data_IF_088093668034
#
_entry.id   IF_088093668034
#
_cell.length_a   1.000
_cell.length_b   1.000
_cell.length_c   1.000
_cell.angle_alpha   90.00
_cell.angle_beta   90.00
_cell.angle_gamma   90.00
#
_symmetry.space_group_name_H-M   'P 1'
#
loop_
_entity.id
_entity.type
_entity.pdbx_description
1 polymer ?
#
# COMPACT_ATOMS: atom_id res chain seq x y z
N UNK A 1 -44.51 9.90 -12.13
CA UNK A 1 -42.75 10.52 -12.40
C UNK A 1 -42.47 9.45 -11.95
N UNK A 2 -41.34 8.84 -12.24
CA UNK A 2 -40.55 7.36 -11.60
C UNK A 2 -39.35 7.48 -11.07
N UNK A 3 -39.06 8.33 -10.08
CA UNK A 3 -37.56 9.65 -9.88
C UNK A 3 -36.62 7.99 -9.80
N UNK A 4 -36.02 7.86 -10.84
CA UNK A 4 -34.55 7.21 -11.38
C UNK A 4 -33.70 7.03 -9.82
N UNK A 5 -33.73 6.28 -8.88
CA UNK A 5 -32.33 6.41 -8.11
C UNK A 5 -31.44 5.46 -8.95
N UNK A 6 -30.40 6.41 -9.65
CA UNK A 6 -29.45 6.26 -9.87
C UNK A 6 -28.25 5.37 -8.60
N UNK A 7 -28.13 4.43 -8.90
CA UNK A 7 -27.52 3.38 -7.80
C UNK A 7 -26.37 3.87 -7.80
N UNK A 8 -24.87 4.66 -6.95
CA UNK A 8 -23.85 4.66 -6.94
C UNK A 8 -22.72 4.30 -7.56
N UNK A 9 -22.10 5.60 -8.42
CA UNK A 9 -20.64 5.16 -9.25
C UNK A 9 -20.31 4.10 -8.59
N UNK A 10 -20.05 3.33 -9.70
CA UNK A 10 -18.98 2.03 -9.70
C UNK A 10 -17.69 2.48 -9.41
N UNK A 11 -17.09 2.43 -8.01
CA UNK A 11 -15.66 2.21 -7.87
C UNK A 11 -15.11 1.88 -8.38
N UNK A 12 -14.10 2.45 -9.87
CA UNK A 12 -13.31 1.59 -10.47
C UNK A 12 -12.67 0.90 -9.23
N UNK A 13 -12.54 -0.63 -9.50
CA UNK A 13 -11.61 -1.60 -8.57
C UNK A 13 -10.10 -1.20 -8.77
N UNK A 14 -9.82 -0.67 -7.57
CA UNK A 14 -8.17 -0.75 -7.03
C UNK A 14 -7.11 -1.88 -7.59
N UNK A 15 -6.36 -1.75 -8.22
CA UNK A 15 -5.53 -2.70 -9.14
C UNK A 15 -5.01 -3.11 -7.62
N UNK A 16 -4.66 -4.54 -8.15
CA UNK A 16 -3.64 -5.41 -6.39
C UNK A 16 -2.51 -5.58 -7.26
N UNK A 17 -1.66 -5.37 -6.23
CA UNK A 17 -0.37 -5.76 -5.89
C UNK A 17 0.23 -6.69 -5.76
N UNK A 18 1.40 -7.55 -5.82
CA UNK A 18 1.50 -8.30 -5.55
C UNK A 18 3.20 -9.45 -5.78
N UNK A 19 4.08 -9.34 -4.37
CA UNK A 19 5.28 -9.62 -5.02
C UNK A 19 6.06 -9.59 -3.88
N UNK A 20 7.43 -10.23 -3.81
CA UNK A 20 8.74 -10.02 -3.42
C UNK A 20 9.21 -8.30 -3.16
N UNK A 21 8.95 -8.00 -1.68
CA UNK A 21 9.99 -6.68 -1.15
C UNK A 21 11.05 -6.90 -1.34
N UNK A 22 11.68 -5.54 -2.23
CA UNK A 22 12.92 -6.20 -2.75
C UNK A 22 14.07 -4.94 -2.27
N UNK A 23 13.09 -3.38 -2.02
CA UNK A 23 13.78 -2.42 -1.02
C UNK A 23 12.33 -1.51 -0.89
N UNK A 24 12.94 -1.20 0.33
CA UNK A 24 11.93 0.14 1.14
C UNK A 24 12.93 0.95 1.46
N UNK A 25 12.66 2.14 1.14
CA UNK A 25 13.17 3.71 0.92
C UNK A 25 12.07 4.51 2.07
N UNK A 26 12.51 5.25 3.42
CA UNK A 26 11.43 6.05 3.92
C UNK A 26 12.33 7.54 3.60
N UNK A 27 11.29 7.96 3.21
CA UNK A 27 11.32 9.97 3.08
C UNK A 27 10.80 10.28 4.25
N UNK A 28 11.09 11.68 4.77
CA UNK A 28 9.86 12.04 5.72
C UNK A 28 10.79 12.07 7.22
N UNK A 29 10.57 12.80 8.32
CA UNK A 29 9.20 13.28 8.20
C UNK A 29 8.93 14.62 7.81
N UNK A 30 7.30 14.70 6.99
CA UNK A 30 6.78 15.66 6.21
C UNK A 30 5.74 16.53 7.85
N UNK A 31 6.19 17.97 7.83
CA UNK A 31 5.43 18.87 8.87
C UNK A 31 4.77 19.83 8.15
N UNK A 32 3.45 19.59 7.78
CA UNK A 32 2.79 20.83 6.90
C UNK A 32 2.36 22.34 7.56
N UNK A 33 2.02 22.05 8.90
CA UNK A 33 1.67 23.12 10.66
C UNK A 33 2.07 22.20 11.86
N UNK A 34 1.83 22.82 12.12
CA UNK A 34 2.58 22.79 13.70
C UNK A 34 1.10 22.19 14.13
N UNK A 35 1.78 20.99 14.90
CA UNK A 35 0.54 19.92 15.36
C UNK A 35 0.17 18.96 14.75
N UNK A 36 0.40 18.65 13.00
CA UNK A 36 -0.28 17.74 12.32
C UNK A 36 1.15 16.33 12.65
N UNK A 37 -0.01 15.27 12.56
CA UNK A 37 1.05 14.10 12.78
C UNK A 37 2.06 13.80 11.78
N UNK A 38 3.30 13.03 11.86
CA UNK A 38 4.43 13.09 11.50
C UNK A 38 3.77 12.06 9.96
N UNK A 39 4.46 12.34 8.82
CA UNK A 39 3.93 11.86 7.74
C UNK A 39 5.23 11.45 6.89
N UNK A 40 4.92 9.88 6.76
CA UNK A 40 6.27 9.21 6.14
C UNK A 40 5.43 8.88 4.66
N UNK A 41 6.96 8.83 3.89
CA UNK A 41 6.18 8.66 2.91
C UNK A 41 7.36 7.56 2.26
N UNK A 42 6.88 5.61 1.59
CA UNK A 42 7.75 5.19 1.95
C UNK A 42 7.77 4.69 0.01
N UNK A 43 8.79 4.64 -0.30
CA UNK A 43 9.32 4.01 -1.97
C UNK A 43 9.15 2.48 -1.68
N UNK A 44 8.54 1.70 -2.29
CA UNK A 44 8.71 0.39 -2.04
C UNK A 44 8.65 -0.07 -4.01
N UNK A 45 10.00 -1.16 -3.61
CA UNK A 45 10.32 -1.96 -4.71
C UNK A 45 9.70 -3.27 -4.58
N UNK A 46 8.46 -3.34 -5.71
CA UNK A 46 8.56 -4.95 -5.61
C UNK A 46 8.13 -5.69 -7.03
N UNK A 47 8.80 -6.77 -6.57
CA UNK A 47 9.39 -7.32 -8.06
C UNK A 47 9.75 -6.76 -9.58
N UNK A 48 10.54 -5.58 -8.97
CA UNK A 48 11.46 -4.70 -10.26
C UNK A 48 10.26 -3.56 -10.30
N UNK A 49 8.89 -3.66 -9.63
CA UNK A 49 8.22 -1.83 -9.65
C UNK A 49 7.77 -1.33 -8.94
N UNK A 50 8.27 0.11 -8.97
CA UNK A 50 8.27 1.04 -7.80
C UNK A 50 6.98 1.25 -7.51
N UNK A 51 6.54 1.61 -6.08
CA UNK A 51 5.42 2.01 -5.60
C UNK A 51 5.87 3.03 -4.69
N UNK A 52 4.75 4.08 -4.42
CA UNK A 52 4.59 5.10 -3.57
C UNK A 52 3.66 4.97 -1.95
N UNK A 53 4.21 4.52 -0.85
CA UNK A 53 3.35 4.80 0.00
C UNK A 53 3.45 5.63 1.24
N UNK A 54 2.57 5.91 1.81
CA UNK A 54 2.37 7.39 1.96
C UNK A 54 1.37 6.82 3.94
N UNK A 55 2.44 7.01 5.08
CA UNK A 55 1.33 6.99 6.35
C UNK A 55 1.72 7.68 7.11
N UNK A 56 1.15 7.45 8.69
CA UNK A 56 1.28 8.15 9.38
C UNK A 56 2.20 7.69 10.49
N UNK A 57 2.93 6.52 10.08
CA UNK A 57 3.52 5.42 11.44
C UNK A 57 4.67 5.50 10.58
N UNK A 58 5.95 5.25 11.61
CA UNK A 58 6.87 5.18 11.24
C UNK A 58 7.83 4.34 10.98
N UNK A 59 7.19 2.98 11.46
CA UNK A 59 7.39 1.74 10.79
C UNK A 59 6.51 1.14 10.21
N UNK A 60 6.80 0.10 9.14
CA UNK A 60 5.87 -0.87 8.02
C UNK A 60 5.70 -2.03 8.73
N UNK A 61 4.70 -2.75 8.80
CA UNK A 61 4.21 -4.25 8.80
C UNK A 61 5.05 -4.85 7.96
N UNK A 62 5.62 -4.38 7.20
CA UNK A 62 6.53 -5.19 6.08
C UNK A 62 8.04 -5.09 6.23
N UNK A 63 8.98 -6.20 5.65
CA UNK A 63 10.59 -6.27 5.55
C UNK A 63 10.98 -6.58 3.99
N UNK A 64 12.23 -6.11 4.11
CA UNK A 64 12.59 -6.64 2.89
C UNK A 64 12.99 -7.84 2.59
N UNK A 65 12.63 -8.60 1.16
CA UNK A 65 12.55 -10.16 1.49
C UNK A 65 11.15 -10.76 1.81
N UNK A 66 10.25 -10.17 2.41
CA UNK A 66 8.75 -10.31 2.58
C UNK A 66 7.88 -10.65 1.48
N UNK A 67 7.14 -11.41 1.31
CA UNK A 67 6.06 -11.38 -0.21
C UNK A 67 4.29 -10.02 0.81
N UNK A 68 4.38 -9.50 -0.06
CA UNK A 68 3.49 -8.74 0.46
C UNK A 68 2.23 -8.45 -0.89
N UNK A 69 1.38 -8.26 -0.52
CA UNK A 69 -0.36 -8.04 -0.81
C UNK A 69 -0.79 -6.72 -0.35
N UNK A 70 -1.10 -5.53 -1.55
CA UNK A 70 -1.39 -4.34 -1.58
C UNK A 70 -2.75 -4.21 -2.65
N UNK A 71 -3.36 -3.49 -2.11
CA UNK A 71 -4.01 -2.40 -2.99
C UNK A 71 -3.51 -1.02 -3.56
N UNK A 72 -3.33 -0.59 -4.86
CA UNK A 72 -2.66 0.38 -4.96
C UNK A 72 -3.48 1.14 -6.70
N UNK A 73 -3.36 2.36 -6.68
CA UNK A 73 -3.90 3.14 -7.80
C UNK A 73 -3.29 3.59 -8.77
N UNK A 74 -3.53 4.02 -9.82
CA UNK A 74 -2.28 4.46 -11.13
C UNK A 74 -2.53 6.18 -11.23
N UNK A 75 -1.48 6.81 -10.76
CA UNK A 75 -2.02 8.69 -11.26
C UNK A 75 -0.24 8.54 -12.18
N UNK A 76 -0.90 9.96 -12.58
CA UNK A 76 0.22 10.63 -13.31
C UNK A 76 1.58 11.12 -12.62
N UNK A 77 1.82 10.74 -11.06
CA UNK A 77 2.52 10.83 -10.17
C UNK A 77 3.58 9.49 -10.38
N UNK A 78 2.46 8.26 -10.77
CA UNK A 78 2.86 6.94 -10.26
C UNK A 78 2.06 6.30 -9.32
N UNK A 79 2.78 4.92 -8.69
CA UNK A 79 1.62 3.98 -8.46
C UNK A 79 1.61 4.38 -6.93
N UNK A 80 0.06 4.67 -6.38
CA UNK A 80 0.07 4.74 -5.23
C UNK A 80 -0.87 3.79 -4.36
N UNK A 81 0.22 3.18 -3.49
CA UNK A 81 -0.41 1.99 -2.59
C UNK A 81 -1.69 2.61 -1.84
N UNK A 82 -2.36 1.81 -1.44
CA UNK A 82 -3.69 2.42 -0.16
C UNK A 82 -3.08 1.91 1.13
N UNK A 83 -3.42 2.81 2.03
CA UNK A 83 -2.99 3.02 3.34
C UNK A 83 -3.30 1.92 4.37
N UNK A 84 -4.20 1.51 4.33
CA UNK A 84 -4.67 0.52 4.88
C UNK A 84 -4.68 -1.02 3.78
N UNK A 85 -4.14 -1.15 3.06
CA UNK A 85 -4.16 -2.30 2.48
C UNK A 85 -2.94 -3.53 2.06
N UNK A 86 -1.71 -2.59 2.90
CA UNK A 86 -0.54 -2.87 2.45
C UNK A 86 -0.16 -4.43 3.56
N UNK A 87 0.03 -5.28 3.56
CA UNK A 87 0.19 -6.51 4.74
C UNK A 87 1.22 -7.42 3.60
N UNK A 88 1.82 -8.38 4.73
CA UNK A 88 2.26 -9.63 4.32
C UNK A 88 1.79 -10.76 3.64
N UNK A 89 1.88 -11.26 2.68
CA UNK A 89 1.16 -12.27 2.08
C UNK A 89 1.68 -13.66 2.87
N UNK A 90 0.72 -14.21 3.32
CA UNK A 90 0.79 -15.57 4.17
C UNK A 90 0.93 -16.43 3.37
N UNK A 91 2.19 -17.22 2.49
CA UNK A 91 1.67 -18.23 2.11
C UNK A 91 1.59 -19.74 2.90
N UNK A 92 0.44 -20.33 2.97
CA UNK A 92 -0.11 -21.73 3.47
C UNK A 92 0.66 -22.58 3.41
N UNK A 93 1.32 -22.97 2.65
CA UNK A 93 2.76 -24.09 2.36
C UNK A 93 4.01 -23.53 3.10
N UNK A 94 4.48 -21.85 3.70
CA UNK A 94 5.06 -21.99 4.54
C UNK A 94 4.81 -21.70 5.86
N UNK A 95 3.43 -22.10 6.49
CA UNK A 95 3.13 -22.18 7.89
C UNK A 95 3.25 -23.74 8.41
N UNK A 96 3.41 -24.73 7.95
CA UNK A 96 4.13 -25.77 8.36
C UNK A 96 5.26 -26.29 8.24
N UNK A 97 5.98 -25.88 9.31
CA UNK A 97 7.38 -26.36 9.72
C UNK A 97 7.34 -25.73 11.08
N UNK A 98 7.03 -26.33 12.78
CA UNK A 98 7.23 -26.48 13.80
C UNK A 98 7.16 -28.16 13.57
N UNK A 99 7.58 -29.05 13.51
CA UNK A 99 7.71 -30.74 14.72
C UNK A 99 8.57 -30.85 15.21
#
# INVERSE_FOLDING_TARGET
>A
MASGFQRGKKRTPKLEGRGQLESVEREGPFKEWLGMPDLYRYTLVVDGTTYSYQTEDAELPVSVGDRVVFRYKETRAGNWVDRNSLGVAIDPSTYQRDS
#
